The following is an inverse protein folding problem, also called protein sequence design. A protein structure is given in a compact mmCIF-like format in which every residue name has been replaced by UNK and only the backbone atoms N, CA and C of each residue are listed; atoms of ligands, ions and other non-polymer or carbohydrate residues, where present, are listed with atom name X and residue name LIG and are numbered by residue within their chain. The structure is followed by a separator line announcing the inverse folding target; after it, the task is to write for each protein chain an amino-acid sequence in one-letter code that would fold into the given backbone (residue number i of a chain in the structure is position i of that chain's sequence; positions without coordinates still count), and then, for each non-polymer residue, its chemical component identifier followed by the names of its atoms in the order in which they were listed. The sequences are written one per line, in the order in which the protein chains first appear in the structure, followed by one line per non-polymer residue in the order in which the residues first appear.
data_IF_036747022533
#
_entry.id   IF_036747022533
#
_cell.length_a   1.000
_cell.length_b   1.000
_cell.length_c   1.000
_cell.angle_alpha   90.00
_cell.angle_beta   90.00
_cell.angle_gamma   90.00
#
_symmetry.space_group_name_H-M   'P 1'
#
loop_
_entity.id
_entity.type
_entity.pdbx_description
1 polymer ?
#
# COMPACT_ATOMS: atom_id res chain seq x y z
N UNK A 1 10.24 -22.67 15.08
CA UNK A 1 10.70 -21.95 14.36
C UNK A 1 11.17 -21.64 12.85
N UNK A 2 10.99 -22.77 12.46
CA UNK A 2 11.40 -23.08 11.08
C UNK A 2 10.98 -22.95 9.92
N UNK A 3 9.05 -22.85 9.94
CA UNK A 3 8.11 -22.90 8.73
C UNK A 3 7.65 -21.65 8.52
N UNK A 4 8.54 -20.15 9.20
CA UNK A 4 8.02 -18.95 8.39
C UNK A 4 9.46 -18.46 7.70
N UNK A 5 10.60 -19.19 7.59
CA UNK A 5 11.82 -19.00 6.51
C UNK A 5 11.57 -20.21 5.50
N UNK A 6 11.18 -21.17 5.21
CA UNK A 6 10.38 -21.80 4.71
C UNK A 6 9.11 -21.02 2.96
N UNK A 7 8.68 -20.36 3.88
CA UNK A 7 7.57 -19.83 3.35
C UNK A 7 7.68 -18.66 2.40
N UNK A 8 8.80 -17.58 3.11
CA UNK A 8 9.88 -16.55 3.02
C UNK A 8 10.49 -16.66 1.47
N UNK A 9 11.47 -18.21 1.41
CA UNK A 9 12.10 -18.57 0.51
C UNK A 9 11.28 -18.92 -0.86
N UNK A 10 10.37 -19.33 -0.13
CA UNK A 10 9.40 -20.05 -2.00
C UNK A 10 8.40 -18.80 -2.23
N UNK A 11 8.40 -17.64 -1.73
CA UNK A 11 7.56 -16.51 -2.27
C UNK A 11 8.75 -15.66 -2.84
N UNK A 12 9.94 -15.88 -2.77
CA UNK A 12 11.12 -15.26 -3.42
C UNK A 12 11.37 -16.27 -4.77
N UNK A 13 10.95 -17.46 -4.83
CA UNK A 13 11.30 -17.86 -6.27
C UNK A 13 10.16 -17.92 -7.00
N UNK A 14 9.99 -17.02 -8.15
CA UNK A 14 8.02 -16.85 -8.47
C UNK A 14 7.84 -18.78 -9.29
N UNK A 15 9.42 -19.39 -9.15
CA UNK A 15 8.57 -20.73 -9.81
C UNK A 15 8.42 -22.02 -8.64
N UNK A 16 8.67 -21.22 -7.83
CA UNK A 16 8.34 -22.43 -6.54
C UNK A 16 6.85 -22.31 -5.95
N UNK A 17 6.19 -23.38 -5.93
CA UNK A 17 4.89 -23.78 -5.47
C UNK A 17 4.85 -23.22 -4.26
N UNK A 18 4.03 -21.75 -4.20
CA UNK A 18 3.90 -21.45 -2.51
C UNK A 18 3.20 -21.82 -1.89
N UNK A 19 3.44 -22.04 -0.29
CA UNK A 19 2.26 -22.62 0.79
C UNK A 19 0.79 -22.25 0.35
N UNK A 20 0.23 -23.36 0.80
CA UNK A 20 -0.90 -23.30 0.76
C UNK A 20 -1.30 -22.90 1.74
N UNK A 21 -2.64 -21.77 2.14
CA UNK A 21 -2.97 -20.56 2.61
C UNK A 21 -4.42 -20.21 2.36
N UNK A 22 -5.00 -20.16 3.51
CA UNK A 22 -6.60 -20.18 2.77
C UNK A 22 -6.79 -18.99 2.22
N UNK A 23 -6.01 -17.91 2.22
CA UNK A 23 -5.92 -16.42 1.40
C UNK A 23 -4.92 -16.53 1.24
N UNK A 24 -4.36 -16.91 -0.80
CA UNK A 24 -3.30 -17.17 -1.19
C UNK A 24 -2.41 -16.38 -0.51
N UNK A 25 -1.64 -16.73 -1.29
CA UNK A 25 0.06 -15.62 -0.57
C UNK A 25 0.57 -14.91 -1.17
N UNK A 26 0.28 -14.81 -2.72
CA UNK A 26 0.67 -14.02 -3.85
C UNK A 26 -0.87 -13.06 -3.93
N UNK A 27 -0.64 -11.92 -4.08
CA UNK A 27 -1.50 -10.93 -5.03
C UNK A 27 -1.24 -11.23 -6.35
N UNK A 28 -2.36 -12.04 -7.51
CA UNK A 28 -1.71 -12.01 -8.77
C UNK A 28 -2.25 -10.82 -9.59
N UNK A 29 -1.57 -10.63 -10.50
CA UNK A 29 -1.52 -9.56 -11.26
C UNK A 29 -1.91 -9.90 -12.46
N UNK A 30 -2.77 -8.87 -13.21
CA UNK A 30 -3.47 -9.12 -14.52
C UNK A 30 -3.14 -7.46 -15.08
N UNK A 31 -2.20 -6.75 -15.74
CA UNK A 31 -1.96 -5.55 -16.39
C UNK A 31 -2.80 -5.84 -17.27
N UNK A 32 -2.84 -6.37 -18.00
CA UNK A 32 -3.59 -6.39 -19.66
C UNK A 32 -5.28 -5.71 -19.75
N UNK A 33 -5.82 -6.09 -18.14
CA UNK A 33 -6.84 -5.32 -18.06
C UNK A 33 -7.20 -4.42 -18.30
N UNK A 34 -8.50 -3.80 -18.55
CA UNK A 34 -8.81 -2.28 -19.12
C UNK A 34 -10.22 -1.97 -17.55
N UNK A 35 -10.25 -1.43 -16.63
CA UNK A 35 -8.46 -1.93 -15.67
C UNK A 35 -7.87 -2.46 -15.98
N UNK A 36 -6.54 -2.26 -14.97
CA UNK A 36 -5.68 -3.24 -14.41
C UNK A 36 -5.93 -3.48 -13.38
N UNK A 37 -5.64 -5.07 -12.93
CA UNK A 37 -6.36 -5.45 -11.54
C UNK A 37 -5.05 -5.73 -10.61
N UNK A 38 -5.37 -5.86 -9.21
CA UNK A 38 -5.02 -6.65 -8.84
C UNK A 38 -6.02 -7.98 -7.52
N UNK A 39 -5.47 -9.31 -8.31
CA UNK A 39 -6.64 -10.35 -8.33
C UNK A 39 -6.35 -11.08 -6.38
N UNK A 40 -6.70 -10.89 -5.71
CA UNK A 40 -6.87 -11.73 -4.23
C UNK A 40 -8.06 -12.96 -4.25
N UNK A 41 -7.64 -14.35 -3.54
CA UNK A 41 -8.21 -15.66 -3.60
C UNK A 41 -8.02 -15.84 -2.67
N UNK A 42 -9.49 -16.48 -1.94
CA UNK A 42 -9.87 -17.56 -0.96
C UNK A 42 -9.94 -18.63 -1.01
N UNK A 43 -9.35 -19.34 -1.25
CA UNK A 43 -9.21 -20.61 -1.32
C UNK A 43 -10.29 -21.78 -0.32
N UNK A 44 -9.70 -22.00 0.97
CA UNK A 44 -10.48 -22.30 1.99
C UNK A 44 -10.85 -21.68 3.13
N UNK A 45 -11.68 -21.77 4.10
CA UNK A 45 -12.16 -21.14 5.09
C UNK A 45 -10.96 -20.90 5.78
N UNK A 46 -10.60 -19.21 6.10
CA UNK A 46 -9.72 -19.16 6.69
C UNK A 46 -10.13 -19.03 8.78
N UNK A 47 -11.49 -19.85 9.33
CA UNK A 47 -11.76 -19.47 10.20
C UNK A 47 -12.56 -18.69 10.26
N UNK A 48 -13.80 -18.14 9.59
CA UNK A 48 -14.62 -16.88 9.35
C UNK A 48 -14.32 -15.55 8.99
N UNK A 49 -15.19 -14.83 9.13
CA UNK A 49 -15.20 -13.45 8.51
C UNK A 49 -14.00 -12.89 9.22
N UNK A 50 -13.58 -12.66 10.69
CA UNK A 50 -12.88 -12.30 11.07
C UNK A 50 -11.22 -12.40 10.69
N UNK A 51 -11.13 -13.53 10.19
CA UNK A 51 -9.89 -13.95 9.87
C UNK A 51 -9.56 -13.78 8.51
N UNK A 52 -10.94 -14.15 7.83
CA UNK A 52 -10.73 -13.50 6.24
C UNK A 52 -9.89 -11.62 6.32
N UNK A 53 -10.61 -11.21 7.33
CA UNK A 53 -10.31 -9.57 7.47
C UNK A 53 -9.18 -9.49 7.82
N UNK A 54 -8.01 -10.47 8.48
CA UNK A 54 -6.67 -9.88 9.05
C UNK A 54 -5.97 -10.57 8.15
N UNK A 55 -6.31 -11.87 7.27
CA UNK A 55 -4.98 -12.14 6.38
C UNK A 55 -5.68 -11.38 5.05
N UNK A 56 -6.47 -10.93 4.46
CA UNK A 56 -6.69 -9.72 3.69
C UNK A 56 -6.02 -8.50 3.87
N UNK A 57 -6.40 -8.08 5.22
CA UNK A 57 -5.71 -6.62 5.20
C UNK A 57 -4.11 -6.83 5.12
N UNK A 58 -3.53 -7.79 5.70
CA UNK A 58 -1.75 -8.07 5.74
C UNK A 58 -1.64 -8.12 3.80
N UNK A 59 -2.36 -9.00 3.20
CA UNK A 59 -2.10 -9.05 1.95
C UNK A 59 -1.81 -7.98 0.97
N UNK A 60 -3.06 -6.66 1.19
CA UNK A 60 -3.68 -5.29 0.86
C UNK A 60 -2.43 -4.64 1.24
N UNK A 61 -2.22 -4.31 2.55
CA UNK A 61 -1.63 -3.53 2.92
C UNK A 61 -0.17 -3.99 2.73
N UNK A 62 0.55 -5.50 2.68
CA UNK A 62 1.86 -5.26 2.00
C UNK A 62 2.08 -4.89 0.69
N UNK A 63 0.58 -5.56 -0.21
CA UNK A 63 0.98 -5.29 -1.26
C UNK A 63 1.09 -3.59 -1.91
N UNK A 64 0.39 -2.74 -1.58
CA UNK A 64 0.29 -1.72 -1.99
C UNK A 64 1.89 -0.88 -0.90
N UNK A 65 2.20 -1.37 0.50
CA UNK A 65 3.88 -0.79 0.83
C UNK A 65 4.84 -1.48 -0.31
N UNK A 66 4.78 -2.60 -0.95
CA UNK A 66 5.71 -2.85 -1.99
C UNK A 66 5.84 -1.95 -3.07
N UNK A 67 4.53 -1.47 -3.22
CA UNK A 67 4.65 -0.89 -4.50
C UNK A 67 5.18 0.70 -4.21
N UNK A 68 4.51 1.05 -3.00
CA UNK A 68 4.81 2.66 -2.49
C UNK A 68 6.18 2.99 -1.85
N UNK A 69 6.84 2.17 -1.56
CA UNK A 69 8.00 2.32 -1.30
C UNK A 69 9.28 2.08 -2.37
N UNK A 70 8.68 1.72 -3.49
CA UNK A 70 9.64 2.12 -4.52
C UNK A 70 10.66 3.06 -4.53
N UNK A 71 11.88 2.94 -4.84
CA UNK A 71 12.44 4.00 -5.38
C UNK A 71 12.64 4.27 -6.55
N UNK A 72 13.02 5.78 -6.72
CA UNK A 72 12.89 6.67 -8.22
C UNK A 72 13.39 5.85 -9.62
N UNK A 73 14.69 4.95 -8.74
CA UNK A 73 15.44 4.07 -10.13
C UNK A 73 14.67 3.10 -10.22
N UNK A 74 13.48 2.27 -9.43
CA UNK A 74 12.95 1.44 -9.89
C UNK A 74 12.03 1.71 -10.94
N UNK A 75 11.56 3.26 -11.22
CA UNK A 75 10.41 2.72 -12.27
C UNK A 75 10.26 3.35 -13.99
N UNK A 76 11.74 2.45 -14.17
CA UNK A 76 12.15 2.07 -15.29
C UNK A 76 11.49 0.81 -15.88
N UNK A 77 11.25 0.01 -14.91
CA UNK A 77 11.23 -1.31 -14.87
C UNK A 77 9.51 -1.20 -15.32
N UNK A 78 8.62 -0.15 -15.06
CA UNK A 78 7.46 0.18 -15.44
C UNK A 78 6.82 0.58 -14.27
N UNK A 79 5.68 1.17 -14.49
CA UNK A 79 4.74 1.94 -13.33
C UNK A 79 3.55 1.21 -12.88
N UNK A 80 2.98 1.14 -11.50
CA UNK A 80 2.07 -0.12 -10.94
C UNK A 80 1.09 1.13 -11.76
N UNK A 81 0.25 0.26 -12.54
CA UNK A 81 -1.19 0.93 -13.21
C UNK A 81 -2.28 0.07 -12.82
N UNK A 82 -2.39 -0.24 -11.18
CA UNK A 82 -3.49 -0.88 -10.80
C UNK A 82 -4.58 0.09 -11.03
N UNK A 83 -5.43 0.12 -11.03
CA UNK A 83 -7.01 0.64 -10.96
C UNK A 83 -8.68 -0.17 -10.48
N UNK A 84 -8.12 -1.45 -10.04
CA UNK A 84 -8.93 -2.30 -9.38
C UNK A 84 -8.39 -3.55 -8.67
N UNK A 85 -9.04 -3.59 -7.44
CA UNK A 85 -8.81 -4.41 -6.57
C UNK A 85 -9.60 -5.98 -6.80
N UNK A 86 -9.47 -7.19 -7.20
CA UNK A 86 -10.42 -8.52 -7.29
C UNK A 86 -10.22 -9.48 -6.19
N UNK A 87 -11.59 -9.86 -5.95
CA UNK A 87 -11.50 -11.08 -4.74
C UNK A 87 -12.37 -11.81 -5.39
N UNK A 88 -12.06 -13.10 -5.70
CA UNK A 88 -12.56 -14.71 -5.18
C UNK A 88 -12.89 -15.31 -4.30
N UNK A 89 -14.00 -15.77 -3.72
CA UNK A 89 -13.98 -16.28 -2.76
C UNK A 89 -14.92 -17.73 -2.63
N UNK A 90 -14.02 -18.73 -2.70
CA UNK A 90 -14.59 -20.22 -3.39
C UNK A 90 -15.61 -20.75 -1.67
N UNK A 91 -14.80 -20.66 -0.49
CA UNK A 91 -15.81 -21.05 0.46
C UNK A 91 -17.03 -20.90 0.67
N UNK A 92 -18.04 -21.45 1.09
CA UNK A 92 -19.42 -21.10 1.38
C UNK A 92 -19.37 -19.98 2.88
N UNK A 93 -19.23 -18.96 2.69
CA UNK A 93 -19.35 -17.56 3.89
C UNK A 93 -19.83 -16.49 3.74
N UNK A 94 -20.19 -15.43 4.47
CA UNK A 94 -20.68 -14.35 4.43
C UNK A 94 -19.67 -13.50 4.88
N UNK A 95 -18.64 -13.26 3.48
CA UNK A 95 -17.32 -12.01 3.80
C UNK A 95 -17.50 -10.94 3.81
N UNK A 96 -19.21 -10.08 3.43
CA UNK A 96 -19.27 -8.85 3.06
C UNK A 96 -18.74 -8.19 3.90
N UNK A 97 -19.09 -8.07 5.14
CA UNK A 97 -18.78 -7.17 6.32
C UNK A 97 -17.34 -7.28 6.57
N UNK A 98 -16.38 -8.22 5.78
CA UNK A 98 -14.98 -7.78 6.38
C UNK A 98 -14.55 -7.40 5.00
N UNK A 99 -14.98 -7.53 3.77
CA UNK A 99 -14.37 -7.45 2.55
C UNK A 99 -14.69 -6.30 2.38
N UNK A 100 -15.98 -5.50 2.57
CA UNK A 100 -16.35 -3.91 2.73
C UNK A 100 -15.23 -3.00 3.50
N UNK A 101 -14.99 -3.29 4.33
CA UNK A 101 -13.69 -2.49 4.82
C UNK A 101 -12.44 -2.20 3.90
N UNK A 102 -12.42 -3.25 2.83
CA UNK A 102 -11.41 -2.66 1.69
C UNK A 102 -11.51 -2.41 0.52
N UNK A 103 -13.10 -1.64 0.84
CA UNK A 103 -13.69 -0.92 -0.60
C UNK A 103 -14.06 -2.34 -1.40
N UNK A 104 -14.67 -3.15 -0.81
CA UNK A 104 -14.93 -4.24 -1.75
C UNK A 104 -16.52 -4.49 -1.30
N UNK A 105 -17.02 -4.38 -2.73
CA UNK A 105 -18.20 -4.32 -3.59
C UNK A 105 -18.78 -6.04 -4.27
N UNK A 106 -20.14 -6.68 -3.82
CA UNK A 106 -20.15 -7.28 -4.56
C UNK A 106 -20.23 -7.04 -5.97
N UNK A 107 -19.89 -8.17 -6.92
CA UNK A 107 -20.08 -8.14 -8.04
C UNK A 107 -20.06 -9.93 -8.10
N UNK A 108 -20.71 -9.84 -9.68
CA UNK A 108 -21.13 -11.29 -10.44
C UNK A 108 -20.13 -11.85 -11.34
N UNK A 109 -19.45 -12.97 -10.92
CA UNK A 109 -18.17 -13.53 -11.72
C UNK A 109 -18.31 -14.05 -12.92
N UNK A 110 -19.77 -13.93 -13.44
CA UNK A 110 -20.04 -14.28 -14.84
C UNK A 110 -19.69 -12.96 -15.30
N UNK A 111 -19.84 -11.85 -15.31
CA UNK A 111 -19.43 -10.74 -16.27
C UNK A 111 -18.41 -10.99 -17.24
N UNK A 112 -18.80 -10.53 -18.05
CA UNK A 112 -17.19 -10.33 -19.07
C UNK A 112 -16.08 -9.92 -18.76
N UNK A 113 -15.79 -9.18 -18.10
CA UNK A 113 -14.65 -8.95 -17.17
C UNK A 113 -14.12 -9.67 -16.53
N UNK A 114 -14.91 -10.62 -15.99
CA UNK A 114 -14.27 -11.53 -15.09
C UNK A 114 -13.77 -13.13 -15.55
N UNK A 115 -13.53 -13.13 -17.03
CA UNK A 115 -13.16 -14.34 -17.45
C UNK A 115 -11.55 -14.85 -17.13
N UNK A 116 -11.39 -13.90 -17.86
CA UNK A 116 -9.61 -13.89 -17.66
C UNK A 116 -9.33 -14.01 -16.55
N UNK A 117 -9.74 -13.70 -15.20
CA UNK A 117 -9.64 -13.55 -13.89
C UNK A 117 -9.98 -14.76 -13.77
N UNK A 118 -11.29 -15.84 -14.19
CA UNK A 118 -11.08 -17.05 -13.51
C UNK A 118 -10.35 -17.49 -14.38
N UNK A 119 -9.75 -17.66 -15.70
CA UNK A 119 -8.70 -18.36 -16.50
C UNK A 119 -7.48 -18.27 -15.30
N UNK A 120 -7.07 -17.25 -15.13
CA UNK A 120 -5.61 -17.22 -14.03
C UNK A 120 -5.63 -18.36 -12.73
N UNK A 121 -7.20 -18.06 -12.48
CA UNK A 121 -7.21 -18.23 -10.95
C UNK A 121 -7.65 -19.72 -11.16
N UNK A 122 -8.10 -20.69 -12.12
CA UNK A 122 -7.99 -22.27 -12.76
C UNK A 122 -6.78 -22.52 -12.56
N UNK A 123 -5.82 -21.86 -13.62
CA UNK A 123 -4.43 -22.16 -13.36
C UNK A 123 -3.57 -21.86 -12.40
N UNK A 124 -4.00 -20.73 -11.52
CA UNK A 124 -2.99 -21.02 -10.10
C UNK A 124 -3.68 -21.72 -9.29
N UNK A 125 -4.88 -22.54 -8.87
CA UNK A 125 -4.99 -23.47 -8.46
C UNK A 125 -4.68 -24.91 -8.65
N UNK A 126 -4.60 -25.17 -9.84
CA UNK A 126 -3.60 -26.08 -10.21
C UNK A 126 -2.44 -26.28 -10.24
N UNK A 127 -1.82 -25.37 -9.96
CA UNK A 127 -0.36 -24.67 -9.99
C UNK A 127 -0.24 -25.30 -7.96
N UNK A 128 -0.96 -24.34 -7.33
CA UNK A 128 -0.97 -24.95 -6.12
C UNK A 128 -1.57 -25.62 -5.12
N UNK A 129 -1.66 -26.86 -6.29
CA UNK A 129 -2.15 -28.35 -6.00
C UNK A 129 -4.22 -27.86 -5.16
N UNK A 130 -4.85 -27.56 -5.84
CA UNK A 130 -5.79 -27.45 -5.03
C UNK A 130 -7.16 -26.93 -6.51
N UNK A 131 -6.69 -27.88 -7.16
CA UNK A 131 -7.59 -27.28 -8.47
C UNK A 131 -9.44 -27.49 -8.29
N UNK A 132 -9.78 -25.93 -8.70
CA UNK A 132 -11.28 -25.60 -8.33
C UNK A 132 -12.14 -25.90 -9.78
N UNK A 133 -13.22 -26.43 -9.17
CA UNK A 133 -14.35 -27.42 -10.03
C UNK A 133 -15.33 -26.41 -10.80
N UNK A 134 -15.60 -25.21 -10.27
CA UNK A 134 -16.56 -24.27 -10.12
C UNK A 134 -16.44 -22.38 -10.16
N UNK A 135 -17.56 -22.32 -10.41
CA UNK A 135 -16.72 -20.34 -10.16
C UNK A 135 -16.95 -20.39 -8.88
N UNK A 136 -16.49 -19.06 -8.07
CA UNK A 136 -16.47 -19.03 -6.70
C UNK A 136 -18.00 -18.54 -6.11
N UNK A 137 -17.98 -18.91 -4.97
CA UNK A 137 -19.07 -18.65 -4.69
C UNK A 137 -19.79 -16.97 -3.99
N UNK A 138 -18.66 -15.98 -3.96
CA UNK A 138 -18.73 -15.53 -4.10
C UNK A 138 -17.58 -14.01 -5.06
N UNK A 139 -17.98 -13.16 -5.63
CA UNK A 139 -16.99 -12.22 -6.30
C UNK A 139 -17.01 -10.90 -5.64
N UNK A 140 -15.86 -9.91 -5.74
CA UNK A 140 -16.15 -8.79 -5.29
C UNK A 140 -14.91 -8.15 -5.51
N UNK A 141 -15.23 -6.20 -5.69
CA UNK A 141 -14.68 -5.93 -6.26
C UNK A 141 -14.38 -4.43 -5.88
N UNK A 142 -12.97 -3.90 -5.78
CA UNK A 142 -12.94 -2.45 -5.52
C UNK A 142 -12.50 -1.73 -6.34
N UNK A 143 -12.85 -0.56 -6.52
CA UNK A 143 -12.06 0.79 -7.51
C UNK A 143 -10.87 1.16 -6.78
N UNK A 144 -9.69 1.73 -7.61
CA UNK A 144 -8.44 2.13 -7.31
C UNK A 144 -8.60 3.68 -7.60
N UNK A 145 -9.30 4.76 -7.09
CA UNK A 145 -8.93 6.17 -7.69
C UNK A 145 -7.97 6.77 -7.97
N UNK A 146 -7.65 7.18 -9.10
CA UNK A 146 -6.41 7.78 -9.19
C UNK A 146 -6.68 9.32 -9.57
N UNK A 147 -5.96 10.37 -8.60
CA UNK A 147 -6.17 11.56 -9.34
C UNK A 147 -5.19 12.08 -10.18
N UNK A 148 -5.38 12.69 -11.20
CA UNK A 148 -4.65 13.12 -12.41
C UNK A 148 -3.47 14.41 -12.33
N UNK A 149 -3.64 15.12 -10.95
CA UNK A 149 -3.11 16.38 -10.41
C UNK A 149 -2.27 15.47 -9.58
N UNK A 150 -1.89 14.32 -9.30
CA UNK A 150 -0.68 14.15 -8.28
C UNK A 150 0.52 13.47 -9.49
N UNK A 151 -0.17 13.21 -10.86
CA UNK A 151 0.88 12.18 -12.03
C UNK A 151 2.02 13.56 -12.17
N UNK A 152 1.34 14.61 -12.42
CA UNK A 152 2.63 15.62 -12.58
C UNK A 152 3.26 16.14 -11.78
N UNK A 153 3.31 15.93 -10.62
CA UNK A 153 3.89 16.08 -8.90
C UNK A 153 4.71 14.52 -8.94
N UNK A 154 4.38 13.09 -9.22
CA UNK A 154 4.68 12.24 -8.89
C UNK A 154 6.46 12.41 -10.06
N UNK A 155 5.93 13.09 -11.26
CA UNK A 155 6.99 13.07 -12.36
C UNK A 155 7.94 14.28 -12.00
N UNK A 156 7.77 15.41 -11.13
CA UNK A 156 8.75 16.68 -10.66
C UNK A 156 9.40 15.96 -9.80
N UNK A 157 8.87 15.02 -8.92
CA UNK A 157 9.61 14.29 -7.35
C UNK A 157 10.62 13.28 -8.36
N UNK A 158 10.58 12.16 -9.29
CA UNK A 158 11.11 11.49 -9.84
C UNK A 158 12.55 12.56 -10.40
N UNK A 159 12.22 13.50 -11.29
CA UNK A 159 12.86 14.04 -11.64
C UNK A 159 14.58 14.73 -10.55
N UNK A 160 13.67 15.41 -9.67
CA UNK A 160 14.60 15.29 -8.50
C UNK A 160 15.12 14.31 -7.65
N UNK A 161 14.41 13.39 -7.62
CA UNK A 161 14.90 11.95 -6.95
C UNK A 161 16.17 11.05 -8.07
N UNK A 162 15.86 11.35 -9.35
CA UNK A 162 16.86 10.81 -9.87
C UNK A 162 18.58 11.30 -9.70
N UNK A 163 18.01 12.51 -10.00
CA UNK A 163 19.50 13.50 -10.12
C UNK A 163 20.15 13.71 -8.39
N UNK A 164 19.43 12.96 -7.46
CA UNK A 164 20.24 12.68 -6.20
C UNK A 164 21.31 11.57 -6.40
N UNK A 165 22.71 11.95 -5.45
CA UNK A 165 23.60 10.51 -5.43
C UNK A 165 23.34 9.47 -4.77
N UNK A 166 22.24 9.42 -3.85
CA UNK A 166 21.61 8.17 -3.49
C UNK A 166 20.51 7.27 -4.13
N UNK A 167 20.36 7.65 -5.49
CA UNK A 167 19.26 7.12 -6.38
C UNK A 167 18.06 7.42 -6.07
N UNK A 168 17.94 8.37 -5.01
CA UNK A 168 16.06 8.63 -5.03
C UNK A 168 15.72 7.52 -3.67
N UNK A 169 16.63 6.87 -2.90
CA UNK A 169 16.32 6.01 -1.62
C UNK A 169 15.87 6.93 -0.56
N UNK A 170 15.05 6.45 -0.19
CA UNK A 170 14.01 6.99 0.72
C UNK A 170 14.90 7.22 2.07
N UNK A 171 14.80 7.95 3.06
CA UNK A 171 16.06 8.23 4.82
C UNK A 171 17.83 8.34 4.09
N UNK A 172 17.50 8.14 3.04
CA UNK A 172 19.53 8.59 2.90
C UNK A 172 19.39 10.33 2.80
N UNK A 173 18.64 11.02 1.83
CA UNK A 173 18.89 12.51 2.79
C UNK A 173 17.24 12.92 2.85
N UNK A 174 17.21 12.98 4.65
CA UNK A 174 16.47 13.07 5.58
C UNK A 174 15.37 15.12 5.28
N UNK A 175 14.02 14.64 4.99
CA UNK A 175 13.71 15.61 4.06
C UNK A 175 13.74 16.24 3.13
N UNK A 176 14.18 15.63 2.24
CA UNK A 176 14.60 16.00 0.42
C UNK A 176 13.40 16.11 -0.34
N UNK A 177 12.34 14.76 0.11
CA UNK A 177 11.27 14.73 -0.95
C UNK A 177 10.36 15.40 -0.69
N UNK A 178 10.33 15.94 1.34
CA UNK A 178 9.06 16.82 1.62
C UNK A 178 9.36 18.14 0.77
N UNK A 179 10.89 18.47 1.26
CA UNK A 179 11.22 19.68 0.39
C UNK A 179 11.08 20.09 -0.94
N UNK A 180 10.92 18.86 -1.76
CA UNK A 180 11.10 19.13 -3.35
C UNK A 180 9.41 19.39 -3.49
N UNK A 181 8.40 18.48 -2.49
CA UNK A 181 7.10 18.67 -2.86
C UNK A 181 6.38 19.47 -2.41
N UNK A 182 6.92 20.44 -1.54
CA UNK A 182 6.77 22.04 -0.59
C UNK A 182 7.59 22.61 -1.84
N UNK A 183 8.50 22.81 -2.02
CA UNK A 183 9.28 23.42 -3.21
C UNK A 183 8.09 23.80 -4.47
N UNK A 184 7.60 22.56 -5.20
CA UNK A 184 6.95 22.33 -6.69
C UNK A 184 5.65 22.83 -6.54
N UNK A 185 5.14 22.87 -5.69
CA UNK A 185 3.47 23.69 -4.75
C UNK A 185 3.68 24.92 -4.45
N UNK A 186 4.83 25.55 -3.88
CA UNK A 186 5.33 27.19 -3.54
C UNK A 186 4.72 27.18 -2.46
N UNK A 187 4.98 25.90 -1.17
CA UNK A 187 4.34 25.96 0.09
C UNK A 187 5.60 26.17 1.32
N UNK A 188 7.01 26.83 0.44
CA UNK A 188 8.42 27.43 0.96
C UNK A 188 8.10 28.42 2.09
N UNK A 189 6.57 29.07 2.25
CA UNK A 189 6.53 30.12 3.16
C UNK A 189 5.81 29.17 4.91
N UNK A 190 6.19 29.59 5.80
CA UNK A 190 5.66 28.89 7.05
C UNK A 190 6.21 27.66 7.79
N UNK A 191 5.44 27.12 8.60
CA UNK A 191 5.83 26.05 9.40
C UNK A 191 5.98 25.22 8.75
N UNK A 192 6.50 24.04 9.09
CA UNK A 192 6.28 22.16 8.35
C UNK A 192 5.31 21.51 8.79
N UNK A 193 4.17 22.26 9.57
CA UNK A 193 3.05 21.16 10.23
C UNK A 193 2.17 21.97 9.23
N UNK A 194 2.07 23.16 8.56
CA UNK A 194 1.01 23.75 7.36
C UNK A 194 1.57 23.18 6.05
N UNK A 195 2.59 23.38 5.80
CA UNK A 195 3.11 22.77 4.41
C UNK A 195 2.44 21.14 4.77
N UNK A 196 3.02 20.34 5.66
CA UNK A 196 2.27 18.84 5.72
C UNK A 196 1.05 18.44 5.50
N UNK A 197 0.22 19.59 6.31
CA UNK A 197 -1.62 19.76 6.41
C UNK A 197 -1.57 19.85 4.56
N UNK A 198 -1.20 21.05 4.35
CA UNK A 198 -1.57 20.90 2.78
C UNK A 198 -1.14 19.65 1.48
N UNK A 199 -0.20 19.18 2.43
CA UNK A 199 0.81 17.98 1.57
C UNK A 199 -0.69 16.72 1.53
N UNK A 200 -1.20 16.45 2.62
CA UNK A 200 -1.94 15.54 3.24
C UNK A 200 -3.63 16.21 2.51
N UNK A 201 -3.68 17.44 2.11
CA UNK A 201 -5.16 17.47 1.80
C UNK A 201 -5.11 17.43 0.12
N UNK A 202 -4.01 17.20 -0.09
CA UNK A 202 -3.56 17.21 -1.28
C UNK A 202 -4.35 15.51 -1.83
N UNK A 203 -3.69 14.69 -1.43
CA UNK A 203 -3.80 13.16 -1.86
C UNK A 203 -5.12 12.72 -0.74
N UNK A 204 -5.57 13.13 0.29
CA UNK A 204 -6.59 12.38 0.94
C UNK A 204 -7.92 13.11 0.14
N UNK A 205 -8.16 12.04 -0.76
CA UNK A 205 -9.27 11.99 -1.11
C UNK A 205 -10.47 11.44 -0.33
N UNK A 206 -11.77 12.58 -0.40
CA UNK A 206 -13.51 12.27 0.76
C UNK A 206 -14.28 11.11 -0.25
N UNK A 207 -14.00 10.66 -1.36
CA UNK A 207 -14.55 9.58 -1.85
C UNK A 207 -14.87 8.19 -1.22
N UNK A 208 -16.13 7.97 -0.42
CA UNK A 208 -16.27 7.05 0.25
C UNK A 208 -16.21 5.74 -0.48
N UNK A 209 -15.53 4.37 0.02
CA UNK A 209 -15.57 2.79 -0.10
C UNK A 209 -14.97 2.86 -1.35
N UNK A 210 -13.75 4.14 -1.59
CA UNK A 210 -13.23 3.75 -2.60
C UNK A 210 -11.26 3.51 -2.11
N UNK A 211 -10.45 2.73 -2.73
CA UNK A 211 -9.28 3.01 -2.82
C UNK A 211 -8.12 3.72 -3.22
N UNK A 212 -6.94 4.76 -2.75
CA UNK A 212 -7.21 5.93 -2.76
C UNK A 212 -5.92 5.72 -3.56
N UNK A 213 -5.74 5.55 -4.60
CA UNK A 213 -4.08 5.40 -5.17
C UNK A 213 -3.28 6.87 -4.76
N UNK A 214 -1.96 6.62 -4.02
CA UNK A 214 -1.21 8.00 -4.10
C UNK A 214 0.14 7.04 -4.85
N UNK A 215 0.86 7.87 -5.73
CA UNK A 215 1.81 7.89 -6.77
C UNK A 215 3.35 7.86 -5.57
N UNK A 216 4.43 6.57 -5.92
CA UNK A 216 5.11 6.25 -4.57
C UNK A 216 5.86 7.48 -4.38
N UNK A 217 6.65 8.45 -5.18
CA UNK A 217 7.51 9.42 -4.55
C UNK A 217 6.91 10.51 -3.94
N UNK A 218 5.31 10.59 -3.85
CA UNK A 218 4.00 11.78 -3.37
C UNK A 218 4.53 10.60 -2.23
N UNK A 219 3.85 9.69 -1.43
CA UNK A 219 3.97 8.42 -0.77
C UNK A 219 5.17 8.86 0.03
N UNK A 220 6.11 8.80 -0.59
CA UNK A 220 7.49 8.66 -0.07
C UNK A 220 7.65 10.52 0.63
N UNK A 221 7.35 11.13 0.11
CA UNK A 221 7.53 12.64 0.23
C UNK A 221 6.29 13.03 1.97
N UNK A 222 5.31 12.28 1.76
CA UNK A 222 4.54 12.46 2.70
C UNK A 222 5.39 11.67 4.16
N UNK A 223 5.55 10.99 3.95
CA UNK A 223 6.19 9.61 4.90
C UNK A 223 7.93 10.57 5.59
N UNK A 224 8.09 11.54 4.51
CA UNK A 224 9.35 12.15 4.82
C UNK A 224 9.32 13.41 5.61
N UNK A 225 7.80 13.95 4.98
CA UNK A 225 7.25 15.11 5.79
C UNK A 225 6.99 14.79 7.53
N UNK A 226 6.27 13.77 7.55
CA UNK A 226 6.16 13.28 8.50
C UNK A 226 7.11 13.56 10.12
N UNK A 227 8.22 12.81 9.38
CA UNK A 227 9.74 12.79 9.86
C UNK A 227 9.97 14.47 10.08
N UNK A 228 10.01 15.10 9.03
CA UNK A 228 10.63 16.68 8.94
C UNK A 228 9.66 17.03 10.74
N UNK A 229 8.24 17.39 10.25
CA UNK A 229 7.26 17.95 11.14
C UNK A 229 7.58 17.06 12.85
N UNK A 230 7.72 15.80 13.17
CA UNK A 230 8.13 15.34 14.18
C UNK A 230 9.85 15.81 14.85
N UNK A 231 10.37 15.91 13.79
CA UNK A 231 11.44 17.04 14.46
C UNK A 231 12.10 18.39 14.58
N UNK A 232 11.24 19.41 13.83
CA UNK A 232 11.50 20.52 13.59
C UNK A 232 10.30 21.22 14.55
N UNK A 233 8.57 20.47 14.07
CA UNK A 233 7.48 21.02 14.93
C UNK A 233 7.75 20.33 16.55
N UNK A 234 8.02 19.04 16.75
CA UNK A 234 8.18 18.69 18.11
C UNK A 234 8.88 18.04 18.64
N UNK A 235 10.35 18.49 17.82
CA UNK A 235 11.57 18.76 18.43
C UNK A 235 11.77 16.88 18.83
N UNK A 236 11.67 16.22 18.77
CA UNK A 236 11.76 14.39 18.09
C UNK A 236 13.13 14.89 17.91
N UNK A 237 14.05 13.56 18.47
CA UNK A 237 15.01 12.58 17.85
C UNK A 237 14.53 11.56 16.71
N UNK A 238 14.76 12.20 15.54
CA UNK A 238 14.14 11.19 14.22
C UNK A 238 15.00 10.79 13.83
N UNK A 239 15.30 9.37 13.26
CA UNK A 239 16.14 8.22 12.16
C UNK A 239 15.34 7.86 11.37
N UNK A 240 15.52 8.13 10.07
CA UNK A 240 15.29 7.63 8.83
C UNK A 240 15.69 6.49 8.85
N UNK A 241 14.16 5.34 8.46
CA UNK A 241 15.46 3.75 7.69
C UNK A 241 15.49 4.02 6.28
N UNK A 242 16.38 3.23 5.89
CA UNK A 242 16.88 3.30 4.49
C UNK A 242 15.86 2.36 4.50
N UNK A 243 15.23 2.69 3.08
CA UNK A 243 14.32 1.66 1.97
C UNK A 243 14.77 1.66 0.58
N UNK A 244 16.19 0.83 1.04
CA UNK A 244 16.91 0.36 -0.18
C UNK A 244 16.45 -1.11 -0.67
N UNK A 245 16.09 -1.27 -2.14
CA UNK A 245 15.85 -2.62 -2.42
C UNK A 245 16.98 -3.45 -1.96
N UNK A 246 15.90 -4.87 -1.33
CA UNK A 246 17.16 -5.81 -1.38
C UNK A 246 17.35 -6.81 -2.40
N UNK A 247 18.28 -7.74 -1.92
CA UNK A 247 18.13 -8.70 -3.18
C UNK A 247 17.29 -9.33 -4.16
N UNK A 248 16.21 -8.88 -3.55
CA UNK A 248 14.99 -9.28 -4.37
C UNK A 248 13.99 -8.63 -5.07
N UNK A 249 14.72 -7.04 -5.52
CA UNK A 249 14.18 -5.83 -5.51
C UNK A 249 13.21 -5.18 -4.92
N UNK A 250 13.06 -5.83 -3.55
CA UNK A 250 11.55 -5.16 -2.81
C UNK A 250 12.83 -4.09 -1.50
N UNK A 251 11.89 -3.06 -1.69
CA UNK A 251 12.74 -1.46 -0.97
C UNK A 251 11.71 -1.92 0.51
N UNK A 252 12.16 -1.98 1.58
CA UNK A 252 11.37 -2.22 3.19
C UNK A 252 10.48 -0.84 3.17
N UNK A 253 9.55 -0.66 3.67
CA UNK A 253 8.60 0.20 3.64
C UNK A 253 9.27 1.61 4.69
N UNK A 254 8.77 2.75 4.30
CA UNK A 254 9.02 3.86 5.52
C UNK A 254 8.98 3.70 6.88
N UNK A 255 10.36 3.71 7.61
CA UNK A 255 9.71 3.63 8.86
C UNK A 255 10.67 4.94 9.43
N UNK A 256 10.38 5.11 10.38
CA UNK A 256 11.30 5.84 11.40
C UNK A 256 11.82 5.04 12.94
N UNK A 257 12.81 5.89 13.30
CA UNK A 257 12.95 5.64 14.97
C UNK A 257 13.11 6.68 15.44
N UNK A 258 12.50 7.00 16.61
CA UNK A 258 12.28 7.82 17.92
C UNK A 258 13.02 7.86 19.05
N UNK A 259 13.96 7.85 19.37
CA UNK A 259 14.84 8.12 20.39
C UNK A 259 15.88 6.83 20.22
N UNK A 260 15.79 6.00 21.18
CA UNK A 260 16.89 4.74 21.80
C UNK A 260 16.07 4.14 21.16
N UNK A 261 14.46 3.70 21.17
CA UNK A 261 13.61 2.25 21.19
C UNK A 261 12.63 2.18 20.31
N UNK A 262 11.59 3.03 19.99
CA UNK A 262 10.51 3.27 19.28
C UNK A 262 10.38 3.54 17.92
N UNK A 263 10.23 1.91 16.99
CA UNK A 263 9.91 2.36 16.07
C UNK A 263 8.91 2.63 15.26
N UNK A 264 8.53 3.63 14.73
CA UNK A 264 7.19 4.09 14.30
C UNK A 264 7.12 3.66 12.66
N UNK A 265 6.34 2.51 12.52
CA UNK A 265 6.19 2.19 11.21
C UNK A 265 5.78 2.92 10.17
N UNK A 266 5.85 4.41 9.94
CA UNK A 266 5.21 5.16 9.18
C UNK A 266 4.54 5.40 7.56
N UNK A 267 5.49 4.47 7.01
CA UNK A 267 4.49 4.14 5.51
C UNK A 267 3.52 3.26 5.96
N UNK A 268 3.03 2.65 7.10
CA UNK A 268 1.95 1.62 7.15
C UNK A 268 0.84 2.41 7.65
N UNK A 269 1.40 4.17 8.85
CA UNK A 269 0.27 4.61 9.03
C UNK A 269 -0.49 5.14 7.97
N UNK A 270 0.42 6.39 7.27
CA UNK A 270 0.56 6.58 6.11
C UNK A 270 -0.69 6.24 5.18
N UNK A 271 -0.50 4.24 4.85
CA UNK A 271 -1.39 4.10 4.24
C UNK A 271 -2.50 3.72 4.79
N UNK A 272 -2.65 3.60 5.62
CA UNK A 272 -4.23 3.13 6.60
C UNK A 272 -4.84 4.46 6.74
N UNK A 273 -3.82 5.62 6.54
CA UNK A 273 -4.38 7.12 6.51
C UNK A 273 -5.07 7.28 4.97
N UNK A 274 -3.71 7.24 4.42
CA UNK A 274 -4.19 7.81 2.95
C UNK A 274 -4.50 7.11 1.91
N UNK A 275 -4.68 6.08 2.06
CA UNK A 275 -4.84 4.79 0.64
C UNK A 275 -6.11 3.91 1.28
N UNK A 276 -6.17 3.21 2.21
CA UNK A 276 -7.49 2.68 2.29
C UNK A 276 -8.88 3.09 2.49
N UNK A 277 -10.08 2.92 2.09
CA UNK A 277 -11.31 3.23 2.23
C UNK A 277 -11.79 4.18 3.52
N UNK A 278 -12.46 5.28 3.23
CA UNK A 278 -13.15 5.59 3.98
C UNK A 278 -14.58 4.91 3.95
N UNK A 279 -15.21 4.89 5.34
CA UNK A 279 -16.64 4.38 5.54
C UNK A 279 -17.38 5.48 5.05
N UNK A 280 -18.56 5.60 4.48
CA UNK A 280 -19.73 6.67 4.07
C UNK A 280 -19.57 8.10 5.14
N UNK A 281 -19.67 8.69 5.59
CA UNK A 281 -19.49 9.45 6.64
C UNK A 281 -18.22 9.67 7.71
N UNK A 282 -17.75 9.21 7.13
CA UNK A 282 -16.59 9.04 8.32
C UNK A 282 -15.37 10.50 7.74
N UNK A 283 -15.20 11.28 8.50
CA UNK A 283 -14.26 12.06 8.51
C UNK A 283 -13.04 11.94 9.16
N UNK A 284 -11.86 11.39 8.97
CA UNK A 284 -10.95 10.95 9.76
C UNK A 284 -10.03 12.14 9.84
N UNK A 285 -9.46 12.74 11.71
CA UNK A 285 -8.85 13.87 12.27
C UNK A 285 -7.32 14.28 11.46
N UNK A 286 -7.07 14.81 10.94
CA UNK A 286 -5.38 15.26 10.57
C UNK A 286 -4.88 14.24 10.67
N UNK A 287 -3.82 13.61 10.01
CA UNK A 287 -3.11 13.13 10.20
C UNK A 287 -1.88 13.70 11.31
N UNK A 288 -1.79 15.26 11.11
CA UNK A 288 -0.99 15.89 12.08
C UNK A 288 -1.36 16.01 13.19
N UNK A 289 -2.83 15.51 14.00
CA UNK A 289 -3.57 15.46 15.20
C UNK A 289 -2.85 14.32 15.60
N UNK A 290 -2.59 12.86 14.85
CA UNK A 290 -1.93 11.38 15.44
C UNK A 290 -0.50 11.93 15.41
N UNK A 291 0.52 12.74 14.76
CA UNK A 291 1.72 12.82 14.97
C UNK A 291 1.89 13.88 16.36
N UNK A 292 1.26 14.89 16.65
CA UNK A 292 1.01 15.52 18.34
C UNK A 292 0.70 14.70 18.82
N UNK A 293 -0.07 13.40 18.74
CA UNK A 293 -0.38 12.91 19.79
C UNK A 293 0.91 11.30 20.20
N UNK A 294 1.66 11.35 18.74
CA UNK A 294 2.31 10.04 18.89
C UNK A 294 3.79 10.63 19.57
N UNK A 295 4.02 11.98 19.35
CA UNK A 295 5.03 13.26 19.71
C UNK A 295 4.81 13.54 21.69
N UNK A 296 3.61 13.59 22.21
CA UNK A 296 3.35 13.81 23.43
C UNK A 296 3.96 12.33 24.14
N UNK A 297 3.03 10.88 23.41
CA UNK A 297 3.81 9.96 24.11
C UNK A 297 5.24 9.11 24.06
N UNK A 298 6.13 10.09 23.05
CA UNK A 298 7.59 10.19 23.18
C UNK A 298 8.54 11.13 23.91
N UNK A 299 7.77 11.85 24.40
CA UNK A 299 8.49 13.15 25.53
C UNK A 299 9.30 12.44 26.77
N UNK A 300 8.83 11.35 27.13
CA UNK A 300 9.46 10.36 28.27
C UNK A 300 11.28 9.97 28.40
#
# INVERSE_FOLDING_TARGET
MSDNDDIFSALRNPDAVPPRLPVHARVLEQPDLRPPAWVFVCWDDPGGPGALFQMLRQRIEAAFLAELARPATSFEEGECKVGELRLAVFPEMAPAASVAAFGFNRTEAGEANWRETLALLRGESQWVGAPVDGPPHSAWQATVERRANLDAVETALRLRATQAKDGGVWGATPGSLFGALAHHQGWTSGSAALAFHKAEALVVSQSPGVVRWIPPLVFQALADGAGVVLAHEFGMKVAWGLSEPDETGLAPPPVFRLGARTHVPIGLELLRWCVMPLREGEAPPPFLDWLRDLASQGAD
#
